data_IF_223633372139
#
_entry.id   IF_223633372139
#
_cell.length_a   1.000
_cell.length_b   1.000
_cell.length_c   1.000
_cell.angle_alpha   90.00
_cell.angle_beta   90.00
_cell.angle_gamma   90.00
#
_symmetry.space_group_name_H-M   'P 1'
#
loop_
_entity.id
_entity.type
_entity.pdbx_description
1 polymer ?
#
# COMPACT_ATOMS: atom_id res chain seq x y z
N UNK A 1 -6.65 21.04 -12.09
CA UNK A 1 -6.23 20.59 -10.43
C UNK A 1 -7.39 20.45 -9.62
N UNK A 2 -7.28 19.72 -8.63
CA UNK A 2 -8.48 18.93 -8.06
C UNK A 2 -8.38 18.61 -6.73
N UNK A 3 -9.19 18.98 -5.59
CA UNK A 3 -9.46 18.58 -4.23
C UNK A 3 -9.95 16.76 -4.53
N UNK A 4 -8.73 16.25 -3.94
CA UNK A 4 -8.82 14.64 -3.85
C UNK A 4 -8.24 14.35 -2.64
N UNK A 5 -8.82 13.90 -1.73
CA UNK A 5 -8.49 13.19 -0.22
C UNK A 5 -8.32 11.44 -0.90
N UNK A 6 -7.23 11.39 -0.77
CA UNK A 6 -6.84 9.71 -1.22
C UNK A 6 -6.14 9.36 0.09
N UNK A 7 -6.64 8.12 0.17
CA UNK A 7 -6.51 6.76 1.25
C UNK A 7 -4.78 6.67 1.55
N UNK A 8 -4.15 6.65 2.02
CA UNK A 8 -2.54 5.88 2.58
C UNK A 8 -2.20 6.46 1.28
N UNK A 9 -2.38 8.11 1.04
CA UNK A 9 -1.37 9.12 0.34
C UNK A 9 -0.97 9.84 1.13
N UNK A 10 -0.14 10.95 0.74
CA UNK A 10 -0.13 12.37 1.14
C UNK A 10 -1.79 13.28 0.88
N UNK A 11 -2.06 14.07 1.68
CA UNK A 11 -3.28 14.88 1.79
C UNK A 11 -3.04 16.31 1.41
N UNK A 12 -2.21 16.53 0.72
CA UNK A 12 -1.67 17.55 0.15
C UNK A 12 -2.71 18.05 -1.06
N UNK A 13 -3.06 18.61 -1.16
CA UNK A 13 -4.34 19.62 -2.34
C UNK A 13 -3.93 20.70 -2.90
N UNK A 14 -4.52 21.39 -4.37
CA UNK A 14 -5.15 20.27 -4.88
C UNK A 14 -4.00 19.67 -5.69
N UNK A 15 -4.75 18.65 -6.13
CA UNK A 15 -3.91 17.29 -6.82
C UNK A 15 -3.98 17.68 -8.71
N UNK A 16 -2.03 17.61 -9.35
CA UNK A 16 -2.86 18.20 -10.73
C UNK A 16 -3.04 16.96 -11.29
N UNK A 17 -3.77 16.80 -11.98
CA UNK A 17 -4.62 15.42 -12.67
C UNK A 17 -4.40 15.63 -14.17
N UNK A 18 -4.05 14.31 -14.58
CA UNK A 18 -4.13 14.54 -16.26
C UNK A 18 -5.24 14.24 -16.77
N UNK A 19 -5.82 12.87 -16.62
CA UNK A 19 -7.29 12.52 -17.00
C UNK A 19 -8.32 12.31 -16.02
N UNK A 20 -9.41 13.18 -16.13
CA UNK A 20 -10.26 13.45 -15.12
C UNK A 20 -11.35 12.30 -15.71
N UNK A 21 -12.17 11.45 -15.08
CA UNK A 21 -13.23 10.97 -15.14
C UNK A 21 -14.23 10.76 -14.42
N UNK A 22 -14.84 12.21 -14.57
CA UNK A 22 -15.96 12.53 -13.00
C UNK A 22 -17.96 11.60 -13.82
N UNK A 23 -17.96 10.62 -12.81
CA UNK A 23 -20.14 10.74 -13.02
C UNK A 23 -20.11 10.60 -14.35
N UNK A 24 -19.18 9.23 -14.77
CA UNK A 24 -19.26 8.53 -15.94
C UNK A 24 -20.08 7.26 -15.66
N UNK A 25 -21.27 6.94 -16.66
CA UNK A 25 -22.02 5.90 -16.36
C UNK A 25 -21.46 5.04 -18.09
N UNK A 26 -21.33 3.63 -17.59
CA UNK A 26 -21.21 3.06 -19.29
C UNK A 26 -20.23 3.70 -19.98
N UNK A 27 -19.42 3.73 -19.67
CA UNK A 27 -17.71 4.22 -20.08
C UNK A 27 -16.73 3.04 -20.86
N UNK A 28 -16.01 3.16 -21.86
CA UNK A 28 -15.17 2.05 -22.02
C UNK A 28 -13.66 3.47 -22.38
N UNK A 29 -12.70 3.58 -21.73
CA UNK A 29 -11.56 4.07 -22.01
C UNK A 29 -11.01 2.76 -22.61
N UNK A 30 -10.24 2.84 -23.99
CA UNK A 30 -9.82 1.95 -24.71
C UNK A 30 -8.34 2.46 -25.63
N UNK A 31 -7.12 2.41 -24.74
CA UNK A 31 -6.47 2.73 -25.39
C UNK A 31 -5.65 2.44 -26.46
N UNK A 32 -5.94 1.18 -26.73
CA UNK A 32 -5.41 0.25 -27.92
C UNK A 32 -4.02 0.64 -28.14
N UNK A 33 -3.43 -0.24 -26.96
CA UNK A 33 -2.30 -0.41 -26.47
C UNK A 33 -1.21 1.17 -26.50
N UNK A 34 -2.22 2.09 -26.18
CA UNK A 34 -1.20 3.84 -25.78
C UNK A 34 -0.48 3.83 -24.79
N UNK A 35 0.13 4.13 -24.61
CA UNK A 35 1.39 4.58 -24.01
C UNK A 35 1.86 6.03 -23.03
N UNK A 36 1.12 5.84 -22.30
CA UNK A 36 0.63 7.28 -21.67
C UNK A 36 1.86 7.76 -20.89
N UNK A 37 2.52 8.85 -21.10
CA UNK A 37 3.73 9.12 -20.70
C UNK A 37 3.71 10.97 -20.04
N UNK A 38 3.86 11.08 -18.37
CA UNK A 38 3.55 12.00 -17.93
C UNK A 38 4.61 12.89 -17.54
N UNK A 39 4.80 13.93 -17.18
CA UNK A 39 5.42 14.81 -16.97
C UNK A 39 5.30 15.72 -15.60
N UNK A 40 6.06 15.78 -14.65
CA UNK A 40 6.43 16.43 -13.63
C UNK A 40 5.65 15.81 -12.70
N UNK A 41 5.05 16.65 -11.44
CA UNK A 41 4.16 15.57 -10.43
C UNK A 41 2.89 15.80 -10.66
N UNK A 42 1.95 14.53 -10.86
CA UNK A 42 0.84 14.83 -11.32
C UNK A 42 0.16 13.03 -10.82
N UNK A 43 -1.43 12.76 -10.59
CA UNK A 43 -2.32 12.05 -10.88
C UNK A 43 -2.51 11.80 -12.29
N UNK A 44 -2.23 10.71 -12.93
CA UNK A 44 -2.39 10.62 -14.02
C UNK A 44 -3.97 10.14 -14.47
N UNK A 45 -4.73 9.38 -13.52
CA UNK A 45 -5.93 9.03 -14.05
C UNK A 45 -6.79 9.44 -12.51
N UNK A 46 -8.04 9.86 -12.73
CA UNK A 46 -8.87 9.45 -11.42
C UNK A 46 -10.10 9.33 -12.11
N UNK A 47 -10.86 8.19 -11.40
CA UNK A 47 -12.25 7.70 -12.04
C UNK A 47 -13.07 8.05 -10.64
N UNK A 48 -13.96 8.91 -10.50
CA UNK A 48 -14.59 9.64 -9.83
C UNK A 48 -16.39 9.45 -9.98
N UNK A 49 -17.10 8.89 -8.72
CA UNK A 49 -18.50 8.81 -9.65
C UNK A 49 -18.87 7.64 -10.21
N UNK A 50 -17.95 6.70 -10.73
CA UNK A 50 -18.24 6.35 -12.28
C UNK A 50 -19.17 4.66 -11.60
N UNK A 51 -19.95 4.83 -12.87
CA UNK A 51 -20.69 3.35 -12.90
C UNK A 51 -20.85 2.57 -13.80
N UNK A 52 -20.36 1.40 -13.95
CA UNK A 52 -19.83 0.43 -15.15
C UNK A 52 -19.21 1.19 -15.96
N UNK A 53 -17.74 1.04 -15.64
CA UNK A 53 -16.59 1.89 -16.13
C UNK A 53 -15.74 0.81 -16.53
N UNK A 54 -14.90 1.22 -17.62
CA UNK A 54 -13.53 0.37 -18.18
C UNK A 54 -12.73 0.99 -18.51
N UNK A 55 -11.92 0.85 -18.13
CA UNK A 55 -10.39 1.20 -18.86
C UNK A 55 -9.61 -0.37 -19.66
N UNK A 56 -9.04 -0.15 -20.58
CA UNK A 56 -8.13 -1.19 -21.03
C UNK A 56 -6.91 -0.88 -22.22
N UNK A 57 -5.86 -1.81 -22.55
CA UNK A 57 -5.35 -1.71 -23.84
C UNK A 57 -4.22 -0.34 -23.17
N UNK A 58 -3.92 -0.22 -22.19
CA UNK A 58 -2.70 1.13 -22.14
C UNK A 58 -1.92 1.23 -21.13
N UNK A 59 -0.82 2.15 -21.17
CA UNK A 59 0.42 1.63 -20.23
C UNK A 59 0.50 3.25 -19.93
N UNK A 60 0.72 3.30 -18.13
CA UNK A 60 1.02 4.44 -17.30
C UNK A 60 2.87 4.60 -17.22
N UNK A 61 3.21 6.04 -17.77
CA UNK A 61 4.54 6.09 -16.82
C UNK A 61 4.89 7.28 -16.83
N UNK A 62 6.09 7.62 -16.34
CA UNK A 62 6.97 9.12 -16.13
C UNK A 62 8.07 9.29 -17.21
N UNK A 63 8.21 10.53 -17.50
CA UNK A 63 9.37 10.65 -18.22
C UNK A 63 10.82 10.86 -17.09
N UNK A 64 10.69 11.02 -16.56
CA UNK A 64 11.52 11.66 -15.46
C UNK A 64 10.27 10.91 -13.99
N UNK A 65 10.33 9.70 -13.46
CA UNK A 65 10.49 9.20 -11.99
C UNK A 65 10.47 9.90 -11.42
N UNK A 66 9.80 10.46 -10.42
CA UNK A 66 10.43 10.64 -8.66
C UNK A 66 11.14 9.70 -7.92
N UNK A 67 12.34 9.15 -8.16
CA UNK A 67 12.67 8.53 -7.50
C UNK A 67 14.07 8.35 -8.66
N UNK A 68 15.46 8.12 -7.84
CA UNK A 68 17.13 7.62 -7.92
C UNK A 68 17.33 6.26 -7.87
N UNK A 69 18.17 6.69 -9.44
CA UNK A 69 18.58 5.22 -8.80
C UNK A 69 20.60 5.36 -8.99
N UNK A 70 21.19 4.51 -8.38
CA UNK A 70 22.83 4.45 -8.82
C UNK A 70 23.15 2.96 -8.80
N UNK A 71 24.32 3.09 -9.09
CA UNK A 71 25.29 1.78 -8.67
C UNK A 71 26.29 2.01 -8.06
N UNK A 72 26.71 0.88 -7.28
CA UNK A 72 27.89 0.94 -6.02
C UNK A 72 29.17 0.87 -6.95
N UNK A 73 30.18 1.35 -7.05
CA UNK A 73 31.54 1.21 -7.81
C UNK A 73 32.06 0.79 -7.08
N UNK A 74 32.49 1.51 -5.78
CA UNK A 74 33.51 0.76 -4.79
C UNK A 74 32.86 1.48 -3.65
N UNK A 75 33.74 0.30 -2.46
CA UNK A 75 32.81 0.07 -1.13
C UNK A 75 34.01 -0.25 -0.25
N UNK A 76 35.23 0.76 0.31
CA UNK A 76 36.16 0.67 1.64
C UNK A 76 35.28 0.78 2.64
N UNK A 77 35.47 -0.61 3.06
CA UNK A 77 34.77 -0.83 4.44
C UNK A 77 35.75 -0.56 5.67
N UNK A 78 36.70 -0.49 5.20
CA UNK A 78 37.61 0.13 6.17
C UNK A 78 37.46 1.29 6.42
N UNK A 79 37.60 1.94 5.51
CA UNK A 79 37.16 3.74 5.62
C UNK A 79 35.91 4.22 5.84
N UNK A 80 35.20 3.40 5.55
CA UNK A 80 33.39 3.54 5.70
C UNK A 80 33.25 4.55 4.47
N UNK A 81 33.46 4.23 3.37
CA UNK A 81 33.43 5.27 2.42
C UNK A 81 33.14 4.42 1.09
N UNK A 82 31.88 5.05 0.57
CA UNK A 82 31.27 4.46 -1.26
C UNK A 82 31.42 5.38 -2.03
N UNK A 83 31.99 4.76 -3.15
CA UNK A 83 32.33 5.60 -4.17
C UNK A 83 30.57 4.61 -5.55
N UNK A 84 29.67 5.82 -5.63
CA UNK A 84 28.70 5.40 -6.58
C UNK A 84 28.61 6.34 -7.63
N UNK A 85 27.85 5.19 -9.16
CA UNK A 85 27.80 6.20 -10.12
C UNK A 85 25.75 6.17 -10.21
N UNK A 86 25.68 7.45 -10.55
CA UNK A 86 24.22 7.88 -11.00
C UNK A 86 23.79 7.38 -12.33
N UNK A 87 22.82 7.01 -12.20
CA UNK A 87 21.70 5.83 -13.09
C UNK A 87 21.78 7.39 -14.56
N UNK A 88 22.28 7.54 -15.78
CA UNK A 88 22.32 8.33 -16.81
C UNK A 88 21.34 8.81 -16.93
N UNK A 89 19.91 8.45 -16.92
CA UNK A 89 18.62 9.14 -16.80
C UNK A 89 18.37 10.21 -16.34
N UNK A 90 18.76 10.15 -14.50
CA UNK A 90 18.67 10.39 -13.09
C UNK A 90 19.11 11.90 -13.68
N UNK A 91 17.99 12.83 -13.23
CA UNK A 91 18.58 14.33 -12.78
C UNK A 91 19.15 14.80 -11.69
N UNK A 92 20.21 15.40 -10.79
CA UNK A 92 20.61 15.39 -9.76
C UNK A 92 20.87 17.13 -9.77
N UNK A 93 21.27 16.98 -8.54
CA UNK A 93 22.11 18.86 -8.23
C UNK A 93 22.97 18.36 -6.69
N UNK A 94 24.46 18.43 -6.64
CA UNK A 94 24.44 18.72 -5.45
C UNK A 94 24.45 19.87 -4.42
N UNK A 95 24.23 20.43 -3.57
CA UNK A 95 23.74 21.50 -3.14
C UNK A 95 24.46 21.28 -1.73
N UNK A 96 25.44 22.35 -0.96
CA UNK A 96 26.33 22.51 0.24
C UNK A 96 26.63 21.37 0.65
N UNK A 97 27.15 19.86 -0.31
CA UNK A 97 27.85 18.81 -0.29
C UNK A 97 26.15 17.70 0.33
N UNK A 98 24.88 18.26 -0.44
CA UNK A 98 24.14 17.17 -0.34
C UNK A 98 23.50 16.77 -1.20
N UNK A 99 22.98 15.11 -1.86
CA UNK A 99 22.62 15.39 -3.20
C UNK A 99 21.30 15.02 -3.28
N UNK A 100 20.97 15.95 -4.43
CA UNK A 100 18.90 16.14 -4.05
C UNK A 100 18.81 15.48 -6.00
N UNK A 101 17.34 14.76 -6.24
CA UNK A 101 17.12 14.28 -7.57
C UNK A 101 15.85 15.45 -7.38
N UNK A 102 15.93 16.22 -8.87
CA UNK A 102 15.27 16.95 -9.49
C UNK A 102 14.04 16.43 -10.75
N UNK A 103 13.21 17.27 -11.27
CA UNK A 103 12.39 17.33 -12.48
C UNK A 103 11.91 18.49 -12.29
N UNK A 104 10.84 18.48 -13.52
CA UNK A 104 10.12 19.13 -14.23
C UNK A 104 9.22 19.64 -12.36
N UNK A 105 9.03 20.10 -11.84
CA UNK A 105 8.57 21.10 -10.60
C UNK A 105 8.79 20.33 -9.14
N UNK A 106 9.43 19.38 -9.61
CA UNK A 106 9.55 18.77 -8.25
C UNK A 106 11.13 18.88 -7.93
N UNK A 107 11.69 18.75 -6.81
CA UNK A 107 13.04 18.18 -6.39
C UNK A 107 12.64 17.42 -5.15
N UNK A 108 13.74 16.53 -4.66
CA UNK A 108 13.67 15.65 -3.76
C UNK A 108 15.12 15.31 -3.08
N UNK A 109 14.91 14.83 -1.41
CA UNK A 109 16.31 14.37 -1.31
C UNK A 109 15.74 13.45 -0.71
N UNK A 110 16.83 11.80 -1.16
CA UNK A 110 16.64 10.31 -1.19
C UNK A 110 17.07 10.52 0.69
N UNK A 111 16.60 9.62 1.31
CA UNK A 111 16.84 9.24 2.65
C UNK A 111 17.03 8.03 3.04
N UNK A 112 15.51 6.73 2.16
CA UNK A 112 16.09 5.47 2.02
C UNK A 112 16.19 4.96 1.18
N UNK A 113 16.65 3.24 0.68
CA UNK A 113 16.71 2.89 -0.34
C UNK A 113 16.28 1.14 -0.24
N UNK A 114 15.82 0.62 -1.63
CA UNK A 114 16.28 -0.55 -1.80
C UNK A 114 17.34 -0.95 -2.85
N UNK A 115 18.17 -2.21 -1.94
CA UNK A 115 19.60 -2.63 -2.71
C UNK A 115 18.81 -3.62 -3.79
N UNK A 116 19.42 -3.71 -5.18
CA UNK A 116 19.15 -4.53 -5.77
C UNK A 116 20.85 -5.75 -6.76
N UNK A 117 20.43 -6.51 -6.51
CA UNK A 117 21.34 -7.54 -7.38
C UNK A 117 21.30 -7.41 -9.01
N UNK A 118 22.40 -6.22 -9.70
CA UNK A 118 22.68 -6.15 -11.00
C UNK A 118 21.82 -6.62 -12.13
N UNK A 119 22.56 -8.55 -12.11
CA UNK A 119 21.85 -8.72 -13.12
C UNK A 119 20.36 -9.66 -13.04
N UNK A 120 20.14 -9.62 -11.70
CA UNK A 120 18.65 -9.94 -11.63
C UNK A 120 17.79 -9.84 -11.18
N UNK A 121 17.74 -8.43 -10.76
CA UNK A 121 17.43 -7.83 -10.40
C UNK A 121 16.05 -7.32 -9.13
N UNK A 122 16.74 -8.97 -7.91
CA UNK A 122 15.95 -9.08 -7.11
C UNK A 122 16.83 -8.65 -6.14
N UNK A 123 15.99 -8.29 -4.50
CA UNK A 123 16.58 -7.67 -3.89
C UNK A 123 17.67 -8.36 -2.75
N UNK A 124 18.69 -7.24 -2.72
CA UNK A 124 19.77 -8.18 -2.17
C UNK A 124 19.75 -8.30 -0.73
N UNK A 125 19.98 -9.91 -0.55
CA UNK A 125 19.53 -10.72 0.72
C UNK A 125 19.51 -9.92 2.10
N UNK A 126 18.47 -9.90 2.33
CA UNK A 126 18.40 -9.57 4.25
C UNK A 126 19.23 -8.30 4.08
N UNK A 127 18.82 -7.10 2.75
CA UNK A 127 19.00 -5.58 3.35
C UNK A 127 17.74 -4.88 3.98
N UNK A 128 16.82 -5.24 3.14
CA UNK A 128 15.93 -5.23 3.74
C UNK A 128 15.51 -3.03 3.58
N UNK A 129 14.91 -2.18 4.11
CA UNK A 129 15.45 -0.87 3.85
C UNK A 129 16.71 -0.28 4.45
N UNK A 130 17.69 0.26 3.17
CA UNK A 130 18.86 0.59 3.87
C UNK A 130 18.62 2.01 3.83
N UNK A 131 19.15 3.12 4.96
CA UNK A 131 19.50 4.94 4.78
C UNK A 131 20.75 4.62 3.30
N UNK A 132 20.62 5.74 3.13
CA UNK A 132 20.90 6.46 1.65
C UNK A 132 22.83 6.95 1.99
N UNK A 133 23.40 7.39 1.24
CA UNK A 133 24.71 7.95 1.20
C UNK A 133 24.39 9.78 0.51
N UNK A 134 23.48 10.46 0.91
CA UNK A 134 23.09 11.49 0.08
C UNK A 134 23.72 12.76 0.87
N UNK A 135 24.02 12.61 2.03
CA UNK A 135 25.23 14.02 3.00
C UNK A 135 26.56 13.76 2.87
N UNK A 136 27.11 15.13 2.69
CA UNK A 136 28.91 14.74 2.81
C UNK A 136 28.98 14.21 1.16
N UNK A 137 28.50 14.55 0.35
CA UNK A 137 28.87 13.88 -0.94
C UNK A 137 30.01 14.95 -1.37
N UNK A 138 31.38 14.23 -2.41
CA UNK A 138 31.78 15.01 -2.90
C UNK A 138 31.64 14.05 -4.50
N UNK A 139 31.24 15.25 -5.30
CA UNK A 139 31.33 14.25 -7.22
C UNK A 139 32.88 14.57 -7.75
N UNK A 140 33.54 13.18 -7.96
CA UNK A 140 34.70 13.07 -8.49
C UNK A 140 34.41 13.03 -10.04
N UNK A 141 33.53 12.77 -10.58
CA UNK A 141 33.39 13.43 -11.92
C UNK A 141 31.71 13.10 -12.22
N UNK A 142 31.25 13.50 -13.65
CA UNK A 142 30.17 13.63 -13.56
C UNK A 142 29.32 12.57 -13.11
N UNK A 143 28.24 12.20 -12.22
CA UNK A 143 27.88 11.17 -11.97
C UNK A 143 28.48 10.18 -10.97
N UNK A 144 29.64 10.45 -11.01
CA UNK A 144 30.55 9.24 -9.91
C UNK A 144 30.95 10.36 -8.69
N UNK A 145 29.86 9.79 -7.25
CA UNK A 145 30.23 10.45 -6.33
C UNK A 145 30.72 9.71 -4.95
N UNK A 146 31.27 10.39 -4.28
CA UNK A 146 32.24 9.68 -3.37
C UNK A 146 31.59 10.29 -1.63
N UNK A 147 31.23 9.51 -1.16
CA UNK A 147 30.41 8.98 0.23
C UNK A 147 30.73 8.46 1.41
N UNK A 148 30.92 9.38 2.54
CA UNK A 148 31.13 8.34 3.90
C UNK A 148 30.02 8.01 4.41
N UNK A 149 29.85 6.44 3.63
CA UNK A 149 28.56 5.72 3.74
C UNK A 149 29.07 4.35 3.75
N UNK A 150 28.28 3.24 4.95
CA UNK A 150 28.71 2.61 6.20
C UNK A 150 27.94 1.20 5.64
N UNK A 151 28.30 0.35 4.85
CA UNK A 151 27.20 -0.72 4.72
C UNK A 151 27.94 -1.93 4.07
N UNK A 152 28.28 -3.03 4.62
CA UNK A 152 29.20 -4.09 4.17
C UNK A 152 28.58 -5.15 2.80
N UNK A 153 27.33 -4.52 2.92
CA UNK A 153 26.43 -5.25 1.80
C UNK A 153 26.25 -4.80 0.36
N UNK A 154 26.82 -3.56 0.70
CA UNK A 154 26.66 -3.17 -1.09
C UNK A 154 27.88 -3.26 -2.01
N UNK A 155 28.10 -4.44 -1.95
CA UNK A 155 29.07 -4.79 -3.01
C UNK A 155 29.53 -3.96 -4.11
N UNK A 156 30.71 -3.80 -4.93
CA UNK A 156 30.37 -3.12 -6.42
C UNK A 156 29.68 -4.02 -7.57
N UNK A 157 28.63 -3.08 -8.17
CA UNK A 157 27.42 -3.91 -8.77
C UNK A 157 26.22 -3.50 -8.46
N UNK A 158 25.98 -3.79 -6.93
CA UNK A 158 24.85 -3.42 -7.10
C UNK A 158 24.32 -2.11 -7.08
N UNK A 159 22.74 -2.27 -7.48
CA UNK A 159 22.06 -1.18 -7.52
C UNK A 159 20.65 -0.72 -6.30
N UNK A 160 21.00 0.92 -6.60
CA UNK A 160 20.08 0.85 -5.34
C UNK A 160 18.85 1.97 -5.71
N UNK A 161 17.66 1.79 -5.70
CA UNK A 161 16.67 2.60 -5.77
C UNK A 161 16.31 3.54 -4.93
N UNK A 162 16.69 4.73 -4.43
CA UNK A 162 16.77 5.72 -3.88
C UNK A 162 15.38 6.40 -3.31
N UNK A 163 14.80 6.88 -2.30
CA UNK A 163 13.68 7.20 -2.12
C UNK A 163 13.42 8.01 -0.94
N UNK A 164 12.60 9.15 -1.00
CA UNK A 164 12.29 10.40 0.25
C UNK A 164 10.88 10.32 1.17
N UNK A 165 9.75 9.27 0.70
CA UNK A 165 8.71 8.53 1.47
C UNK A 165 7.82 9.50 0.95
N UNK A 166 7.35 10.50 0.68
CA UNK A 166 6.16 10.98 -0.06
C UNK A 166 5.25 10.40 -0.65
N UNK A 167 4.04 10.44 -0.70
CA UNK A 167 3.01 9.38 -1.71
C UNK A 167 2.05 10.58 -2.02
N UNK A 168 2.12 11.79 -2.91
CA UNK A 168 1.30 12.59 -3.29
C UNK A 168 0.35 12.31 -4.13
N UNK A 169 0.30 10.78 -5.20
CA UNK A 169 -0.42 10.88 -6.12
C UNK A 169 -0.39 9.58 -6.08
N UNK A 170 -1.14 7.91 -6.84
CA UNK A 170 -1.27 7.19 -7.45
C UNK A 170 -1.08 6.86 -8.91
N UNK A 171 -1.00 5.97 -9.39
CA UNK A 171 -1.17 5.92 -11.09
C UNK A 171 -2.58 6.41 -11.38
N UNK A 172 -3.26 5.41 -10.60
CA UNK A 172 -5.06 5.01 -10.74
C UNK A 172 -5.84 5.71 -9.74
N UNK A 173 -6.65 6.79 -9.79
CA UNK A 173 -6.99 6.56 -8.08
C UNK A 173 -8.43 6.08 -8.69
N UNK A 174 -9.31 5.56 -8.14
CA UNK A 174 -11.35 5.53 -7.66
C UNK A 174 -10.91 5.83 -6.71
N UNK A 175 -12.50 6.37 -6.65
CA UNK A 175 -13.40 7.05 -5.70
C UNK A 175 -15.04 7.24 -6.13
N UNK A 176 -15.52 6.49 -4.92
CA UNK A 176 -17.29 6.33 -5.17
C UNK A 176 -17.78 5.30 -6.63
N UNK A 177 -17.19 5.23 -7.05
CA UNK A 177 -17.34 3.99 -7.97
C UNK A 177 -18.03 2.66 -8.12
N UNK A 178 -18.96 2.14 -8.58
CA UNK A 178 -19.53 1.18 -8.70
C UNK A 178 -18.94 0.46 -10.67
N UNK A 179 -18.83 -1.01 -10.01
CA UNK A 179 -18.94 -1.97 -11.37
C UNK A 179 -17.07 -1.40 -12.34
N UNK A 180 -16.22 -1.47 -11.54
CA UNK A 180 -15.14 -0.69 -12.51
C UNK A 180 -14.58 -1.79 -13.22
N UNK A 181 -14.02 -1.63 -13.88
CA UNK A 181 -13.15 -3.10 -14.96
C UNK A 181 -11.85 -2.42 -15.27
N UNK A 182 -10.64 -2.88 -15.41
CA UNK A 182 -9.05 -2.86 -15.56
C UNK A 182 -8.57 -3.83 -16.14
N UNK A 183 -8.33 -3.85 -17.63
CA UNK A 183 -8.28 -4.89 -18.52
C UNK A 183 -7.02 -4.80 -19.10
N UNK A 184 -5.93 -5.20 -19.17
CA UNK A 184 -4.77 -4.94 -19.73
C UNK A 184 -3.82 -4.04 -19.57
N UNK A 185 -3.72 -3.50 -18.47
CA UNK A 185 -3.55 -1.99 -18.21
C UNK A 185 -2.08 -2.19 -17.22
N UNK A 186 -1.48 -1.31 -17.48
CA UNK A 186 -0.05 -1.05 -16.85
C UNK A 186 -0.01 -0.09 -16.73
N UNK A 187 1.19 -0.23 -15.26
CA UNK A 187 1.96 0.47 -14.71
C UNK A 187 3.04 1.00 -13.91
N UNK A 188 3.83 1.17 -15.23
CA UNK A 188 5.10 1.56 -15.06
C UNK A 188 5.74 2.24 -13.87
N UNK A 189 5.10 3.50 -13.54
CA UNK A 189 5.51 3.77 -12.08
C UNK A 189 4.67 5.10 -11.85
N UNK A 190 4.60 5.02 -10.86
CA UNK A 190 3.74 6.14 -10.06
C UNK A 190 4.71 6.97 -8.77
N UNK A 191 4.19 8.34 -8.74
CA UNK A 191 5.23 8.48 -7.14
C UNK A 191 3.98 8.21 -5.79
N UNK A 192 3.62 7.05 -5.57
CA UNK A 192 2.40 6.53 -4.42
C UNK A 192 2.42 5.25 -5.12
N UNK A 193 1.19 4.67 -4.83
CA UNK A 193 1.03 3.65 -5.24
C UNK A 193 0.74 3.40 -7.01
N UNK A 194 0.44 2.05 -7.43
CA UNK A 194 -0.46 1.94 -9.25
C UNK A 194 -1.51 2.11 -9.31
N UNK A 195 -2.55 1.56 -8.51
CA UNK A 195 -4.14 1.73 -8.29
C UNK A 195 -4.36 1.46 -6.61
N UNK A 196 -5.13 2.93 -6.43
CA UNK A 196 -5.50 3.08 -5.23
C UNK A 196 -6.93 3.24 -5.50
N UNK A 197 -8.22 2.34 -5.11
CA UNK A 197 -9.59 2.52 -4.67
C UNK A 197 -9.71 2.71 -3.41
N UNK A 198 -10.85 3.50 -2.88
CA UNK A 198 -11.69 3.87 -1.97
C UNK A 198 -13.22 3.81 -2.10
N UNK A 199 -13.68 3.65 -1.38
CA UNK A 199 -15.43 3.89 -1.03
C UNK A 199 -16.12 3.15 -2.51
N UNK A 200 -15.42 2.45 -3.53
CA UNK A 200 -15.81 1.70 -4.53
C UNK A 200 -16.84 0.19 -4.31
N UNK A 201 -17.86 -0.16 -5.06
CA UNK A 201 -17.99 -1.26 -4.75
C UNK A 201 -17.88 -2.35 -6.35
N UNK A 202 -17.41 -2.99 -6.37
CA UNK A 202 -16.93 -4.53 -7.73
C UNK A 202 -16.07 -3.56 -8.45
N UNK A 203 -14.89 -4.24 -8.00
CA UNK A 203 -13.58 -4.02 -8.87
C UNK A 203 -13.45 -5.25 -9.54
N UNK A 204 -12.80 -5.23 -10.84
CA UNK A 204 -12.78 -6.58 -11.70
C UNK A 204 -11.06 -5.85 -12.74
N UNK A 205 -9.88 -6.70 -12.42
CA UNK A 205 -8.75 -6.42 -12.86
C UNK A 205 -8.53 -7.86 -13.74
N UNK A 206 -7.91 -7.52 -15.10
CA UNK A 206 -7.55 -9.05 -15.91
C UNK A 206 -6.00 -8.56 -16.17
N UNK A 207 -5.26 -8.94 -15.98
CA UNK A 207 -4.56 -8.40 -16.42
C UNK A 207 -3.99 -7.14 -15.90
N UNK A 208 -4.07 -6.35 -15.45
CA UNK A 208 -3.81 -5.47 -14.67
C UNK A 208 -2.49 -5.33 -13.94
N UNK A 209 -1.32 -4.73 -14.38
CA UNK A 209 0.21 -5.30 -13.88
C UNK A 209 0.63 -3.85 -13.44
N UNK A 210 2.05 -4.14 -12.49
CA UNK A 210 2.65 -2.95 -12.13
C UNK A 210 4.24 -3.44 -12.39
N UNK A 211 4.63 -3.20 -13.76
CA UNK A 211 5.61 -3.88 -14.02
C UNK A 211 6.93 -2.81 -14.78
N UNK A 212 7.69 -3.21 -14.77
CA UNK A 212 8.89 -2.77 -15.72
C UNK A 212 8.50 -2.88 -17.08
N UNK A 213 9.09 -1.82 -17.76
CA UNK A 213 8.57 -1.89 -19.69
C UNK A 213 9.03 -3.40 -20.32
N UNK A 214 9.83 -4.06 -19.62
CA UNK A 214 9.91 -5.16 -20.25
C UNK A 214 11.60 -5.56 -20.06
N UNK A 215 12.23 -6.36 -20.64
CA UNK A 215 13.94 -7.17 -20.13
C UNK A 215 14.52 -6.26 -19.84
N UNK A 216 14.29 -4.95 -20.78
CA UNK A 216 15.54 -3.89 -21.13
C UNK A 216 15.25 -2.76 -20.74
N UNK A 217 14.37 -2.53 -19.57
CA UNK A 217 14.56 -1.53 -18.75
C UNK A 217 15.52 -1.16 -17.91
N UNK A 218 15.87 -0.12 -17.55
CA UNK A 218 17.15 0.11 -17.18
C UNK A 218 16.62 0.27 -15.57
N UNK A 219 15.75 0.25 -15.11
CA UNK A 219 14.95 0.44 -13.69
C UNK A 219 15.19 -0.31 -13.04
N UNK A 220 14.93 -0.36 -11.75
CA UNK A 220 15.21 -1.82 -10.88
C UNK A 220 13.81 -1.57 -10.10
N UNK A 221 12.91 -0.63 -10.18
CA UNK A 221 11.84 -0.26 -9.98
C UNK A 221 10.74 0.07 -10.04
N UNK A 222 9.27 -0.30 -9.71
CA UNK A 222 8.37 0.44 -10.81
C UNK A 222 7.43 1.42 -9.61
N UNK A 223 6.38 1.39 -8.65
CA UNK A 223 5.94 2.51 -7.64
C UNK A 223 6.48 2.52 -6.72
N UNK A 224 6.50 3.57 -6.10
CA UNK A 224 6.89 4.15 -4.67
C UNK A 224 5.96 3.57 -3.78
N UNK A 225 5.07 2.97 -3.68
CA UNK A 225 4.23 2.36 -1.94
C UNK A 225 3.60 0.85 -3.43
N UNK A 226 2.31 0.59 -3.35
CA UNK A 226 1.80 -0.80 -3.75
C UNK A 226 1.62 -0.40 -4.62
N UNK A 227 1.41 -1.80 -5.59
CA UNK A 227 0.71 -1.86 -6.96
C UNK A 227 -0.48 -1.92 -6.72
N UNK A 228 -1.63 -2.33 -6.06
CA UNK A 228 -2.38 -2.17 -6.13
C UNK A 228 -3.70 -2.13 -4.30
N UNK A 229 -4.50 -1.01 -4.29
CA UNK A 229 -4.64 -0.69 -2.64
C UNK A 229 -5.90 -0.77 -2.77
N UNK A 230 -7.12 -1.00 -1.90
CA UNK A 230 -8.30 -1.10 -1.46
C UNK A 230 -8.69 -0.28 0.14
N UNK A 231 -9.31 0.54 -0.06
CA UNK A 231 -9.56 1.18 1.30
C UNK A 231 -11.07 1.65 1.44
N UNK A 232 -11.78 0.81 2.67
CA UNK A 232 -13.63 1.04 2.59
C UNK A 232 -14.11 0.38 1.38
N UNK A 233 -14.01 -0.29 0.36
CA UNK A 233 -14.71 -1.11 -1.07
C UNK A 233 -15.55 -1.93 -0.37
N UNK A 234 -16.52 -2.23 -1.01
CA UNK A 234 -17.43 -3.03 -0.51
C UNK A 234 -17.95 -4.18 -1.77
N UNK A 235 -18.71 -4.93 -1.75
CA UNK A 235 -18.56 -6.33 -2.90
C UNK A 235 -17.45 -7.15 -3.29
N UNK A 236 -17.37 -7.19 -4.31
CA UNK A 236 -16.01 -8.45 -4.86
C UNK A 236 -15.20 -6.89 -5.41
N UNK A 237 -13.60 -7.43 -5.12
CA UNK A 237 -12.02 -7.44 -5.71
C UNK A 237 -11.80 -8.77 -6.53
N UNK A 238 -11.63 -8.68 -7.80
CA UNK A 238 -10.81 -9.87 -8.33
C UNK A 238 -9.63 -9.02 -8.83
N UNK A 239 -8.63 -9.65 -8.78
CA UNK A 239 -7.65 -9.33 -9.60
C UNK A 239 -7.21 -10.80 -9.70
N UNK A 240 -6.68 -10.75 -11.46
CA UNK A 240 -6.26 -11.92 -11.86
C UNK A 240 -4.86 -11.77 -13.04
N UNK A 241 -4.35 -12.69 -13.48
CA UNK A 241 -3.67 -12.65 -14.73
C UNK A 241 -2.59 -11.42 -14.53
N UNK A 242 -2.10 -10.67 -13.35
CA UNK A 242 -1.24 -9.40 -13.33
C UNK A 242 0.08 -9.98 -13.03
N UNK A 243 0.91 -8.85 -13.42
CA UNK A 243 2.19 -9.08 -12.92
C UNK A 243 2.48 -8.02 -12.11
N UNK A 244 2.99 -8.34 -10.94
CA UNK A 244 3.51 -7.42 -10.29
C UNK A 244 4.86 -7.46 -9.77
N UNK A 245 5.53 -6.49 -9.85
CA UNK A 245 6.99 -6.30 -9.74
C UNK A 245 7.74 -5.28 -9.26
N UNK A 246 9.02 -4.99 -8.53
CA UNK A 246 9.55 -3.90 -8.53
C UNK A 246 9.04 -2.43 -7.63
N UNK A 247 7.90 -2.75 -6.88
CA UNK A 247 7.67 -1.79 -6.50
C UNK A 247 7.67 -1.80 -5.28
N UNK A 248 7.50 -1.03 -4.27
CA UNK A 248 8.35 -0.11 -3.31
C UNK A 248 7.17 -0.71 -2.16
N UNK A 249 5.84 -1.28 -2.17
CA UNK A 249 4.87 -1.79 -1.32
C UNK A 249 4.63 -3.35 -1.73
N UNK A 250 3.12 -3.52 -1.20
CA UNK A 250 2.65 -4.71 -1.39
C UNK A 250 1.95 -4.53 -2.80
N UNK A 251 1.96 -6.17 -3.52
CA UNK A 251 1.02 -5.94 -4.36
C UNK A 251 -0.33 -5.79 -4.81
N UNK A 252 -0.99 -6.43 -3.30
CA UNK A 252 -2.19 -6.03 -3.02
C UNK A 252 -2.79 -5.98 -1.68
N UNK A 253 -3.18 -4.71 -1.21
CA UNK A 253 -3.68 -4.10 0.18
C UNK A 253 -5.55 -4.39 0.13
N UNK A 254 -6.21 -4.68 1.13
CA UNK A 254 -7.39 -4.61 1.20
C UNK A 254 -8.16 -4.33 2.61
N UNK A 255 -9.01 -3.62 3.24
CA UNK A 255 -8.70 -3.24 4.49
C UNK A 255 -9.86 -1.99 4.32
N UNK A 256 -10.51 -1.99 6.16
CA UNK A 256 -11.81 -1.02 5.78
C UNK A 256 -10.91 -0.01 6.76
N UNK A 257 -10.70 1.22 7.49
CA UNK A 257 -10.19 2.35 8.26
C UNK A 257 -11.17 2.50 9.53
N UNK A 258 -10.22 2.27 10.65
CA UNK A 258 -10.81 1.93 12.16
C UNK A 258 -11.21 3.16 12.36
N UNK A 259 -12.13 3.96 12.92
CA UNK A 259 -12.17 5.30 13.38
C UNK A 259 -11.74 5.16 15.13
N UNK A 260 -11.04 6.05 15.74
CA UNK A 260 -11.08 6.11 17.03
C UNK A 260 -12.30 6.63 17.62
N UNK A 261 -12.57 5.87 18.70
CA UNK A 261 -13.87 6.61 19.89
C UNK A 261 -13.14 7.40 20.51
N UNK A 262 -13.82 8.70 19.89
CA UNK A 262 -13.47 9.82 21.10
C UNK A 262 -13.49 10.38 21.83
N UNK A 263 -14.98 10.26 22.12
CA UNK A 263 -16.02 10.55 23.11
C UNK A 263 -17.37 9.79 22.73
N UNK A 264 -17.81 9.01 24.04
CA UNK A 264 -19.50 9.18 23.95
C UNK A 264 -20.15 10.06 24.31
N UNK A 265 -21.00 11.16 23.84
CA UNK A 265 -22.00 11.68 23.95
C UNK A 265 -23.08 11.45 24.80
N UNK A 266 -23.53 10.46 24.69
CA UNK A 266 -24.60 9.65 25.12
C UNK A 266 -25.14 8.09 25.06
N UNK A 267 -25.64 7.22 25.37
CA UNK A 267 -25.39 5.59 25.14
C UNK A 267 -25.59 5.48 23.72
N UNK A 268 -26.37 6.36 22.32
CA UNK A 268 -26.25 5.98 21.38
C UNK A 268 -25.23 6.80 20.66
N UNK A 269 -24.61 7.79 20.94
CA UNK A 269 -23.93 8.74 19.94
C UNK A 269 -22.42 9.03 20.65
N UNK A 270 -21.73 8.71 19.46
CA UNK A 270 -20.11 9.10 19.78
C UNK A 270 -19.71 9.94 18.21
N UNK A 271 -18.30 10.59 19.10
CA UNK A 271 -17.69 11.18 18.07
C UNK A 271 -16.45 9.77 17.57
N UNK A 272 -16.05 10.28 16.63
CA UNK A 272 -15.34 8.97 15.82
C UNK A 272 -14.44 9.87 14.80
N UNK A 273 -12.82 9.51 15.14
CA UNK A 273 -11.66 9.98 14.29
C UNK A 273 -10.66 8.84 13.40
N UNK A 274 -10.89 9.96 12.33
CA UNK A 274 -9.49 9.17 11.65
C UNK A 274 -8.23 9.73 12.19
N UNK A 275 -7.27 8.35 12.36
CA UNK A 275 -6.03 8.78 12.65
C UNK A 275 -4.84 8.78 12.23
N UNK A 276 -4.85 8.06 11.28
CA UNK A 276 -3.41 8.04 10.37
C UNK A 276 -3.20 9.54 9.57
N UNK A 277 -1.92 9.99 9.44
CA UNK A 277 -2.33 11.61 8.48
C UNK A 277 -2.14 11.39 6.87
N UNK A 278 -1.66 10.01 6.54
CA UNK A 278 -2.75 9.52 4.89
C UNK A 278 -4.02 9.26 5.10
N UNK A 279 -5.01 8.82 6.37
CA UNK A 279 -6.20 8.00 6.32
C UNK A 279 -8.01 9.44 6.51
N UNK A 280 -7.58 10.38 5.32
CA UNK A 280 -8.85 11.17 6.54
C UNK A 280 -9.31 11.69 4.86
N UNK A 281 -10.31 12.56 5.13
CA UNK A 281 -10.66 13.89 4.24
C UNK A 281 -11.84 13.15 3.21
N UNK A 282 -12.31 12.23 3.91
CA UNK A 282 -13.29 11.31 2.78
C UNK A 282 -14.73 10.33 4.01
N UNK A 283 -15.42 9.85 3.22
CA UNK A 283 -16.74 9.70 4.04
C UNK A 283 -15.91 8.46 4.60
N UNK A 284 -16.92 7.83 5.65
CA UNK A 284 -16.83 6.86 6.48
C UNK A 284 -17.27 5.46 6.73
N UNK A 285 -18.84 5.93 6.77
CA UNK A 285 -20.42 4.80 6.24
C UNK A 285 -20.90 5.81 5.83
N UNK A 286 -22.15 5.14 5.20
CA UNK A 286 -23.90 4.95 5.25
C UNK A 286 -24.59 5.29 6.12
N UNK A 287 -25.86 5.73 6.55
CA UNK A 287 -26.90 5.45 7.48
C UNK A 287 -27.33 3.99 6.83
N UNK A 288 -27.73 2.82 7.98
CA UNK A 288 -27.88 1.74 7.76
C UNK A 288 -26.59 0.77 8.36
N UNK A 289 -25.30 1.52 7.60
CA UNK A 289 -24.47 0.58 7.85
C UNK A 289 -23.85 -0.47 9.13
N UNK A 290 -24.11 -1.69 9.00
CA UNK A 290 -23.53 -1.93 10.58
C UNK A 290 -22.31 -1.87 10.67
N UNK A 291 -21.89 -1.68 12.08
CA UNK A 291 -20.52 -1.64 12.69
C UNK A 291 -20.50 -2.46 13.61
N UNK A 292 -19.20 -2.94 14.19
CA UNK A 292 -18.49 -3.53 15.62
C UNK A 292 -17.64 -2.36 16.14
N UNK A 293 -17.15 -2.81 17.22
CA UNK A 293 -16.30 -1.98 18.82
C UNK A 293 -15.15 -2.56 18.36
N UNK A 294 -13.84 -2.46 18.56
CA UNK A 294 -12.99 -3.49 19.09
C UNK A 294 -11.69 -2.76 20.48
N UNK A 295 -11.52 -3.05 21.26
CA UNK A 295 -10.31 -2.87 22.37
C UNK A 295 -8.94 -2.93 21.55
N UNK A 296 -8.64 -1.57 21.54
CA UNK A 296 -7.17 -1.45 20.30
C UNK A 296 -6.47 -2.72 21.18
N UNK A 297 -6.50 -2.59 22.61
CA UNK A 297 -4.47 -2.99 23.40
C UNK A 297 -5.01 -4.82 23.05
N UNK A 298 -6.49 -5.19 22.92
CA UNK A 298 -5.96 -6.36 22.93
C UNK A 298 -6.49 -7.46 21.67
N UNK A 299 -7.16 -5.92 20.53
CA UNK A 299 -7.67 -6.28 19.31
C UNK A 299 -8.91 -7.67 19.66
N UNK A 300 -9.69 -7.32 20.79
CA UNK A 300 -10.73 -8.16 20.99
C UNK A 300 -12.26 -7.31 20.23
N UNK A 301 -13.03 -8.10 19.68
CA UNK A 301 -14.16 -7.80 19.36
C UNK A 301 -15.22 -7.79 20.80
N UNK A 302 -16.00 -6.81 20.68
CA UNK A 302 -17.26 -7.03 21.51
C UNK A 302 -18.24 -7.53 20.47
N UNK A 303 -19.20 -8.54 20.96
CA UNK A 303 -19.78 -9.23 20.68
C UNK A 303 -21.07 -8.80 20.20
N UNK A 304 -21.31 -7.47 20.16
CA UNK A 304 -22.75 -6.50 19.97
C UNK A 304 -22.14 -5.50 18.85
N UNK A 305 -22.75 -5.84 17.41
CA UNK A 305 -23.00 -5.37 16.44
C UNK A 305 -23.92 -3.94 16.88
N UNK A 306 -24.15 -3.08 16.02
CA UNK A 306 -24.79 -1.84 15.71
C UNK A 306 -25.34 -1.62 14.25
N UNK A 307 -26.14 -0.65 14.23
CA UNK A 307 -26.72 -0.13 13.06
C UNK A 307 -26.41 1.54 12.92
N UNK A 308 -25.79 2.20 12.16
CA UNK A 308 -25.65 3.91 11.92
C UNK A 308 -27.42 4.06 11.91
N UNK A 309 -27.82 5.15 12.84
CA UNK A 309 -28.89 5.62 12.54
C UNK A 309 -28.83 6.77 11.77
N UNK A 310 -27.77 7.99 12.25
CA UNK A 310 -27.06 9.38 11.60
C UNK A 310 -25.63 8.95 11.41
N UNK A 311 -25.06 10.06 10.73
CA UNK A 311 -23.99 10.13 10.77
C UNK A 311 -23.57 11.24 10.20
N UNK A 312 -23.12 12.36 10.22
CA UNK A 312 -22.50 13.56 10.19
C UNK A 312 -20.76 14.01 10.32
N UNK A 313 -20.10 14.59 9.37
CA UNK A 313 -18.58 15.20 9.49
C UNK A 313 -19.19 15.98 10.73
N UNK A 314 -17.93 16.32 11.60
CA UNK A 314 -17.95 17.53 12.87
C UNK A 314 -16.83 18.32 11.96
N UNK A 315 -17.67 19.41 12.01
CA UNK A 315 -17.08 20.53 11.30
C UNK A 315 -16.03 20.83 11.84
N UNK A 316 -14.92 20.75 11.29
CA UNK A 316 -13.60 21.53 11.42
C UNK A 316 -14.20 22.81 10.38
N UNK A 317 -13.30 24.07 10.30
CA UNK A 317 -13.45 25.51 9.90
C UNK A 317 -13.62 24.37 7.97
N UNK A 318 -14.11 25.12 7.47
CA UNK A 318 -14.50 25.25 6.29
C UNK A 318 -12.96 24.85 5.57
N UNK A 319 -12.11 25.10 6.12
CA UNK A 319 -10.65 24.83 5.60
C UNK A 319 -10.07 23.20 6.35
N UNK A 320 -10.51 23.12 6.86
CA UNK A 320 -10.56 21.71 7.32
C UNK A 320 -10.58 20.44 6.80
N UNK A 321 -10.22 19.50 6.39
CA UNK A 321 -10.49 18.07 5.88
C UNK A 321 -11.69 17.28 6.90
N UNK A 322 -12.44 16.68 6.39
CA UNK A 322 -13.24 15.48 8.22
C UNK A 322 -12.06 14.59 7.87
N UNK A 323 -12.12 14.80 9.29
CA UNK A 323 -11.49 13.83 10.35
C UNK A 323 -12.37 13.29 11.72
N UNK A 324 -13.34 14.02 11.45
CA UNK A 324 -14.33 13.12 12.60
C UNK A 324 -15.64 13.07 12.06
N UNK A 325 -16.46 12.73 12.82
CA UNK A 325 -18.07 11.84 12.72
C UNK A 325 -18.81 12.15 14.21
N UNK A 326 -19.83 12.16 14.15
CA UNK A 326 -20.58 12.63 14.72
C UNK A 326 -21.78 11.43 14.20
N UNK A 327 -21.91 9.94 15.25
CA UNK A 327 -22.66 9.17 14.87
C UNK A 327 -23.35 8.68 15.97
N UNK A 328 -24.88 8.57 15.70
CA UNK A 328 -25.80 7.85 16.22
C UNK A 328 -25.91 6.32 15.90
N UNK A 329 -26.15 5.75 16.71
CA UNK A 329 -26.26 4.64 16.65
C UNK A 329 -28.23 3.75 16.86
N UNK A 330 -28.61 2.94 16.23
CA UNK A 330 -29.76 2.53 16.08
C UNK A 330 -30.43 1.83 17.25
N UNK A 331 -29.27 0.96 18.58
CA UNK A 331 -29.09 0.85 19.46
C UNK A 331 -28.21 0.98 20.38
N UNK A 332 -28.29 1.20 21.88
CA UNK A 332 -27.68 1.82 23.00
C UNK A 332 -26.29 0.85 22.91
N UNK A 333 -25.55 1.55 23.11
CA UNK A 333 -23.98 0.80 23.42
C UNK A 333 -23.61 0.41 24.80
N UNK A 334 -22.81 -1.11 24.88
CA UNK A 334 -23.01 -1.23 26.03
C UNK A 334 -22.17 -0.65 26.82
N UNK A 335 -22.35 -0.49 28.10
CA UNK A 335 -21.38 0.45 29.20
C UNK A 335 -20.03 0.54 29.32
N UNK A 336 -19.45 -1.22 28.49
CA UNK A 336 -17.77 -1.12 28.76
C UNK A 336 -17.44 -0.24 27.30
N UNK A 337 -17.95 -0.33 26.48
CA UNK A 337 -17.78 0.63 25.15
C UNK A 337 -17.75 2.08 25.65
N UNK A 338 -16.33 2.69 26.13
CA UNK A 338 -16.23 3.82 26.78
C UNK A 338 -14.83 4.17 26.25
N UNK A 339 -14.44 5.43 25.95
CA UNK A 339 -13.52 5.84 25.68
C UNK A 339 -12.32 6.08 26.77
N UNK A 340 -13.20 6.65 27.83
CA UNK A 340 -12.20 7.11 28.84
C UNK A 340 -11.70 5.85 29.54
N UNK A 341 -12.28 4.71 29.74
CA UNK A 341 -12.32 3.43 29.88
C UNK A 341 -10.81 2.74 29.22
N UNK A 342 -11.04 2.58 27.96
CA UNK A 342 -10.01 1.90 26.90
C UNK A 342 -9.72 2.73 25.82
N UNK A 343 -8.85 2.29 25.14
CA UNK A 343 -8.19 2.43 23.82
C UNK A 343 -9.59 2.24 22.71
N UNK A 344 -11.07 2.89 21.89
CA UNK A 344 -11.49 1.74 20.63
C UNK A 344 -11.75 2.01 19.58
N UNK A 345 -11.90 0.93 18.98
CA UNK A 345 -11.67 1.20 17.07
C UNK A 345 -13.57 0.89 17.22
N UNK A 346 -13.92 1.84 16.20
CA UNK A 346 -15.42 1.18 15.50
C UNK A 346 -14.58 1.00 13.92
N UNK A 347 -15.50 0.05 13.34
CA UNK A 347 -15.44 -0.68 12.16
C UNK A 347 -16.52 -0.60 11.37
N UNK A 348 -15.83 -0.89 10.06
CA UNK A 348 -17.56 -0.50 8.94
C UNK A 348 -17.71 -1.78 9.00
N UNK A 349 -18.76 -2.74 9.04
CA UNK A 349 -18.97 -4.21 8.32
C UNK A 349 -19.24 -3.73 6.96
N UNK A 350 -20.38 -2.92 6.61
CA UNK A 350 -20.66 -3.16 5.54
C UNK A 350 -19.89 -2.96 4.46
N UNK A 351 -18.89 -1.83 4.62
CA UNK A 351 -17.67 -1.48 3.92
C UNK A 351 -16.39 -2.19 3.82
N UNK A 352 -17.21 -3.78 3.72
CA UNK A 352 -15.78 -4.75 3.45
C UNK A 352 -16.13 -5.41 2.08
N UNK A 353 -14.91 -5.72 1.38
CA UNK A 353 -14.95 -6.70 0.10
C UNK A 353 -14.45 -8.06 0.35
N UNK A 354 -15.25 -9.19 -0.19
CA UNK A 354 -14.54 -10.29 -0.87
C UNK A 354 -13.99 -9.91 -1.35
N UNK A 355 -12.54 -10.68 -1.44
CA UNK A 355 -11.46 -10.63 -2.56
C UNK A 355 -10.98 -12.19 -3.01
N UNK A 356 -10.39 -11.88 -4.62
CA UNK A 356 -10.08 -13.55 -5.68
C UNK A 356 -9.00 -12.47 -5.91
N UNK A 357 -7.80 -13.21 -5.50
CA UNK A 357 -6.28 -12.99 -5.78
C UNK A 357 -5.63 -14.47 -6.62
N UNK A 358 -6.26 -14.45 -7.77
CA UNK A 358 -5.53 -15.73 -8.64
C UNK A 358 -4.71 -15.68 -10.08
N UNK A 359 -3.81 -16.17 -10.12
CA UNK A 359 -3.09 -16.36 -11.24
C UNK A 359 -2.05 -14.96 -11.62
N UNK A 360 -2.04 -14.72 -10.42
CA UNK A 360 -0.86 -13.67 -10.38
C UNK A 360 0.27 -13.80 -10.25
N UNK A 361 1.54 -12.81 -10.70
CA UNK A 361 2.58 -12.79 -10.23
C UNK A 361 3.42 -12.15 -9.75
N UNK A 362 4.05 -12.19 -8.73
CA UNK A 362 4.43 -11.34 -7.59
C UNK A 362 5.80 -11.55 -7.04
N UNK A 363 6.51 -10.57 -7.64
CA UNK A 363 7.92 -10.59 -7.50
C UNK A 363 9.21 -9.43 -7.48
N UNK A 364 10.24 -9.36 -6.41
CA UNK A 364 11.05 -8.59 -6.52
C UNK A 364 10.54 -6.84 -5.74
N UNK A 365 9.47 -7.23 -5.22
CA UNK A 365 8.87 -6.20 -4.78
C UNK A 365 9.51 -5.69 -2.98
N UNK A 366 9.74 -4.58 -2.34
CA UNK A 366 9.42 -4.48 -1.18
C UNK A 366 7.98 -3.95 -1.24
N UNK A 367 7.38 -4.32 -0.32
CA UNK A 367 7.70 -5.26 1.28
C UNK A 367 7.02 -6.56 1.63
N UNK A 368 5.66 -6.72 1.62
CA UNK A 368 4.73 -7.57 1.51
C UNK A 368 4.21 -8.01 -0.01
N UNK A 369 3.82 -9.48 -0.30
CA UNK A 369 3.19 -9.56 -1.51
C UNK A 369 1.93 -9.32 -1.59
N UNK A 370 1.39 -9.72 -0.62
CA UNK A 370 -0.56 -9.23 -0.42
C UNK A 370 -0.68 -9.34 1.04
N UNK A 371 -1.40 -8.55 1.48
CA UNK A 371 -1.55 -7.95 2.98
C UNK A 371 -3.50 -7.66 2.71
N UNK A 372 -4.26 -8.66 3.67
CA UNK A 372 -5.55 -8.75 3.60
C UNK A 372 -5.96 -8.62 5.47
N UNK A 373 -6.82 -7.56 4.96
CA UNK A 373 -7.68 -7.19 6.76
C UNK A 373 -9.44 -7.05 6.30
N UNK A 374 -9.90 -8.13 6.22
CA UNK A 374 -11.24 -8.20 5.79
C UNK A 374 -12.22 -9.47 6.72
N UNK A 375 -13.08 -9.19 7.38
CA UNK A 375 -14.25 -10.03 7.36
C UNK A 375 -15.11 -11.08 6.43
N UNK A 376 -14.54 -10.67 5.12
CA UNK A 376 -15.08 -11.50 4.09
C UNK A 376 -14.07 -12.57 3.34
N UNK A 377 -15.04 -13.16 2.83
CA UNK A 377 -14.32 -14.44 1.91
C UNK A 377 -13.18 -13.74 0.90
N UNK A 378 -12.23 -14.54 1.48
CA UNK A 378 -10.10 -14.38 0.55
C UNK A 378 -9.67 -15.71 0.08
N UNK A 379 -9.69 -15.50 -1.38
CA UNK A 379 -9.12 -16.36 -1.68
C UNK A 379 -8.10 -16.06 -2.60
N UNK A 380 -6.94 -16.81 -2.33
CA UNK A 380 -5.37 -16.61 -2.41
C UNK A 380 -4.96 -18.06 -3.39
N UNK A 381 -5.33 -17.83 -4.34
CA UNK A 381 -4.43 -19.44 -5.18
C UNK A 381 -4.60 -19.35 -6.71
N UNK A 382 -3.46 -20.17 -7.23
CA UNK A 382 -3.03 -20.14 -8.92
C UNK A 382 -1.78 -19.08 -8.81
N UNK A 383 -0.94 -18.55 -7.29
CA UNK A 383 -0.20 -17.10 -7.59
C UNK A 383 1.14 -17.82 -7.79
N UNK A 384 1.65 -16.96 -8.09
CA UNK A 384 3.58 -16.96 -8.38
C UNK A 384 4.04 -16.22 -6.98
N UNK A 385 4.36 -16.37 -6.14
CA UNK A 385 5.34 -15.35 -5.40
C UNK A 385 7.15 -15.81 -5.75
N UNK A 386 7.33 -14.70 -6.41
CA UNK A 386 8.62 -15.27 -6.29
C UNK A 386 9.68 -14.27 -6.29
N UNK A 387 10.53 -14.75 -4.78
CA UNK A 387 11.46 -13.67 -4.44
C UNK A 387 11.07 -11.88 -4.32
N UNK A 388 9.80 -12.16 -3.49
CA UNK A 388 9.17 -11.26 -2.70
C UNK A 388 10.16 -11.22 -1.27
N UNK A 389 10.68 -9.64 -1.35
CA UNK A 389 11.29 -9.28 -0.20
C UNK A 389 10.83 -9.96 1.21
N UNK A 390 9.71 -9.22 1.49
CA UNK A 390 8.96 -9.87 3.30
C UNK A 390 8.14 -10.99 2.98
N UNK A 391 7.22 -11.13 3.91
CA UNK A 391 6.03 -12.19 3.73
C UNK A 391 5.49 -12.10 2.41
N UNK A 392 5.50 -13.28 1.75
CA UNK A 392 4.28 -13.54 0.13
C UNK A 392 3.32 -13.09 0.65
N UNK A 393 2.39 -13.51 2.26
CA UNK A 393 1.26 -13.14 2.70
C UNK A 393 1.56 -12.93 3.82
N UNK A 394 0.80 -11.91 4.06
CA UNK A 394 0.03 -11.13 5.61
C UNK A 394 -1.06 -10.94 5.78
N UNK A 395 -2.05 -11.56 6.73
CA UNK A 395 -3.39 -11.52 7.41
C UNK A 395 -2.79 -10.36 8.32
N UNK A 396 -3.13 -9.28 8.72
CA UNK A 396 -3.26 -8.44 9.25
C UNK A 396 -4.42 -7.73 10.08
N UNK A 397 -3.96 -6.62 10.91
CA UNK A 397 -4.96 -5.85 11.47
C UNK A 397 -4.62 -5.06 12.49
N UNK A 398 -5.09 -3.81 12.20
CA UNK A 398 -3.92 -2.55 13.46
C UNK A 398 -5.37 -1.45 14.02
N UNK A 399 -5.60 -1.47 14.82
CA UNK A 399 -6.05 -0.08 15.48
C UNK A 399 -5.11 0.77 16.22
N UNK A 400 -3.69 0.89 16.60
CA UNK A 400 -3.41 1.71 17.25
C UNK A 400 -1.90 2.47 16.39
N UNK A 401 -1.84 2.02 15.50
CA UNK A 401 -0.74 2.40 14.48
C UNK A 401 -1.47 2.87 12.94
N UNK A 402 -1.45 2.62 11.90
CA UNK A 402 -2.07 2.23 10.36
C UNK A 402 -3.66 2.55 10.48
N UNK A 403 -4.14 1.77 11.46
CA UNK A 403 -5.80 1.81 11.70
C UNK A 403 -6.77 1.24 10.70
N UNK A 404 -5.36 0.30 10.36
CA UNK A 404 -6.34 -0.93 8.96
C UNK A 404 -7.25 -1.88 9.46
N UNK A 405 -8.59 -2.05 9.36
CA UNK A 405 -9.73 -3.47 9.68
C UNK A 405 -9.89 -4.22 9.06
N UNK A 406 -9.95 -5.42 9.96
CA UNK A 406 -10.82 -6.21 9.65
C UNK A 406 -10.19 -7.77 9.69
N UNK A 407 -11.06 -8.89 10.83
CA UNK A 407 -10.71 -9.80 11.10
C UNK A 407 -10.55 -10.72 9.91
N UNK A 408 -9.55 -11.52 9.42
CA UNK A 408 -10.02 -12.90 8.50
C UNK A 408 -10.40 -13.58 8.98
N UNK A 409 -11.16 -14.13 8.74
CA UNK A 409 -12.65 -14.99 9.44
C UNK A 409 -12.56 -16.38 8.29
N UNK A 410 -12.61 -16.25 7.32
CA UNK A 410 -12.93 -17.20 5.95
C UNK A 410 -11.28 -16.89 4.56
N UNK A 411 -10.35 -17.47 4.78
CA UNK A 411 -9.48 -17.50 4.01
C UNK A 411 -9.10 -18.58 3.84
N UNK A 412 -8.77 -18.67 2.07
CA UNK A 412 -8.35 -20.02 1.51
C UNK A 412 -6.95 -19.73 0.89
N UNK A 413 -5.92 -19.79 1.26
CA UNK A 413 -4.99 -20.19 0.29
C UNK A 413 -4.17 -21.21 -0.27
N UNK A 414 -4.51 -21.36 -1.18
CA UNK A 414 -4.40 -22.78 -1.88
C UNK A 414 -3.84 -23.06 -3.62
N UNK A 415 -2.87 -24.15 -3.87
CA UNK A 415 -2.53 -23.82 -5.25
C UNK A 415 -1.70 -23.06 -5.48
N UNK A 416 -0.82 -21.68 -4.31
CA UNK A 416 0.33 -21.39 -4.84
C UNK A 416 1.81 -21.73 -4.74
N UNK A 417 2.70 -20.71 -5.70
CA UNK A 417 3.83 -21.50 -5.57
C UNK A 417 5.01 -20.11 -4.73
N UNK A 418 5.38 -20.50 -4.07
CA UNK A 418 6.40 -19.69 -3.32
C UNK A 418 7.98 -19.63 -3.54
N UNK A 419 8.75 -19.06 -4.32
CA UNK A 419 10.04 -19.14 -4.49
C UNK A 419 10.59 -18.57 -3.85
N UNK A 420 11.85 -18.66 -2.71
CA UNK A 420 12.65 -17.74 -1.95
C UNK A 420 11.91 -16.33 -1.74
N UNK A 421 10.59 -16.25 -1.16
CA UNK A 421 9.99 -15.38 -0.31
C UNK A 421 10.59 -15.22 0.78
N UNK A 422 10.50 -14.40 1.49
CA UNK A 422 11.03 -13.96 2.44
C UNK A 422 12.36 -13.54 2.78
N UNK A 423 12.94 -12.85 1.41
CA UNK A 423 14.59 -12.91 1.52
C UNK A 423 15.29 -11.28 2.16
N UNK A 424 14.09 -10.65 3.20
CA UNK A 424 14.15 -9.77 4.47
C UNK A 424 13.12 -9.54 5.08
N UNK A 425 13.22 -8.55 6.16
CA UNK A 425 12.47 -8.46 7.53
C UNK A 425 12.27 -7.21 7.20
N UNK A 426 10.90 -7.08 7.51
CA UNK A 426 10.35 -5.41 7.40
C UNK A 426 9.20 -5.43 8.52
N UNK A 427 8.27 -4.68 8.52
CA UNK A 427 7.44 -4.21 9.46
C UNK A 427 5.95 -5.77 9.70
N UNK A 428 5.57 -6.78 10.54
CA UNK A 428 4.61 -7.13 10.41
C UNK A 428 5.46 -8.58 9.77
N UNK A 429 6.48 -9.04 9.07
CA UNK A 429 6.68 -9.87 8.27
C UNK A 429 7.80 -11.05 9.42
N UNK A 430 7.17 -12.46 9.56
CA UNK A 430 7.92 -13.15 10.35
C UNK A 430 8.18 -14.06 9.87
N UNK A 431 7.50 -14.80 9.06
CA UNK A 431 7.12 -15.87 7.76
C UNK A 431 7.02 -15.73 6.46
N UNK A 432 7.17 -16.83 5.67
CA UNK A 432 6.83 -16.82 4.03
C UNK A 432 4.92 -16.35 4.01
N UNK A 433 4.21 -16.73 5.09
CA UNK A 433 3.18 -16.70 5.39
C UNK A 433 2.84 -16.27 6.36
N UNK A 434 2.28 -14.72 6.99
CA UNK A 434 2.12 -14.12 8.38
C UNK A 434 1.31 -13.94 8.37
N UNK A 435 0.13 -14.64 9.94
CA UNK A 435 -0.59 -13.75 10.69
C UNK A 435 -0.11 -13.16 11.32
N UNK A 436 -0.46 -11.68 11.87
CA UNK A 436 0.00 -10.99 12.34
C UNK A 436 -0.76 -9.73 12.87
N UNK A 437 -1.77 -10.14 13.68
CA UNK A 437 -2.56 -8.77 14.04
C UNK A 437 -1.67 -7.64 14.89
N UNK A 438 -2.08 -6.47 14.80
CA UNK A 438 -1.39 -5.08 15.81
C UNK A 438 -1.69 -5.62 17.18
N UNK A 439 -1.49 -6.43 18.41
CA UNK A 439 -1.86 -6.31 19.58
C UNK A 439 -0.74 -6.31 20.45
N UNK A 440 -0.84 -5.15 21.33
CA UNK A 440 -0.16 -4.68 21.94
C UNK A 440 0.04 -5.25 23.30
N UNK A 441 -1.31 -5.72 23.87
CA UNK A 441 -1.39 -6.36 25.01
C UNK A 441 -1.75 -7.54 24.88
N UNK A 442 -0.74 -8.79 24.18
CA UNK A 442 -1.22 -10.36 23.63
C UNK A 442 -1.22 -11.20 24.84
N UNK A 443 -0.94 -10.50 25.77
CA UNK A 443 -1.20 -11.57 27.37
C UNK A 443 -2.54 -11.27 28.18
N UNK A 444 -3.10 -10.09 27.75
CA UNK A 444 -4.36 -9.70 28.40
C UNK A 444 -5.73 -10.52 27.25
N UNK A 445 -5.27 -10.55 25.97
CA UNK A 445 -6.18 -11.15 25.18
C UNK A 445 -6.69 -12.59 25.34
N UNK A 446 -7.83 -12.73 25.56
CA UNK A 446 -8.79 -13.41 25.71
C UNK A 446 -9.99 -14.64 24.28
N UNK A 447 -9.97 -13.49 23.36
CA UNK A 447 -10.54 -14.09 22.29
C UNK A 447 -9.40 -14.17 21.16
N UNK A 448 -9.42 -15.07 19.82
CA UNK A 448 -8.60 -14.85 18.54
C UNK A 448 -9.44 -13.59 17.68
N UNK A 449 -8.30 -12.91 17.14
CA UNK A 449 -8.97 -12.37 15.85
C UNK A 449 -9.06 -12.41 15.28
N UNK A 450 -7.98 -13.80 14.91
CA UNK A 450 -8.40 -14.04 13.07
C UNK A 450 -9.13 -15.24 13.48
N UNK A 451 -9.56 -16.29 12.20
CA UNK A 451 -10.47 -17.12 12.63
C UNK A 451 -10.26 -18.13 10.98
N UNK A 452 -10.41 -19.35 10.52
CA UNK A 452 -11.04 -20.04 9.19
C UNK A 452 -10.12 -19.93 8.31
N UNK A 453 -8.61 -19.60 8.58
CA UNK A 453 -7.59 -19.46 7.88
C UNK A 453 -7.33 -21.33 7.17
N UNK A 454 -7.47 -21.21 6.06
CA UNK A 454 -7.00 -22.82 5.22
C UNK A 454 -5.90 -22.43 4.18
N UNK A 455 -5.08 -23.20 4.61
CA UNK A 455 -3.46 -23.01 3.82
C UNK A 455 -3.13 -24.64 3.54
N UNK A 456 -3.54 -25.19 2.10
CA UNK A 456 -3.89 -25.97 1.00
C UNK A 456 -2.49 -26.31 -0.35
N UNK A 457 -2.40 -27.58 -0.33
CA UNK A 457 -1.64 -27.36 -2.05
C UNK A 457 -0.70 -26.75 -2.15
N UNK A 458 -0.04 -25.89 -1.30
CA UNK A 458 0.89 -25.01 -1.74
C UNK A 458 2.33 -25.37 -2.11
N UNK A 459 3.23 -24.92 -2.88
CA UNK A 459 4.21 -24.95 -2.93
C UNK A 459 5.32 -24.44 -2.44
N UNK A 460 6.16 -24.91 -1.75
CA UNK A 460 7.25 -23.73 -1.24
C UNK A 460 8.69 -24.41 -1.26
N UNK A 461 9.41 -23.64 -2.08
CA UNK A 461 10.45 -23.53 -2.72
C UNK A 461 11.24 -22.53 -2.03
N UNK A 462 12.03 -22.56 -0.78
CA UNK A 462 12.55 -22.16 -0.19
C UNK A 462 13.92 -22.76 0.46
N UNK A 463 14.87 -21.20 0.47
CA UNK A 463 16.37 -21.40 1.13
C UNK A 463 16.51 -21.26 2.46
N UNK A 464 15.34 -20.88 3.75
CA UNK A 464 15.52 -21.00 4.86
C UNK A 464 13.99 -21.06 5.74
N UNK A 465 13.86 -20.57 6.97
CA UNK A 465 12.99 -20.64 7.67
C UNK A 465 12.37 -19.40 8.32
N UNK A 466 11.07 -19.18 8.44
CA UNK A 466 9.67 -19.89 8.44
C UNK A 466 8.46 -19.56 7.75
N UNK A 467 8.30 -20.93 7.40
CA UNK A 467 7.22 -21.08 6.16
C UNK A 467 5.56 -20.06 6.48
N UNK A 468 5.24 -20.45 8.59
CA UNK A 468 4.41 -20.27 8.62
C UNK A 468 4.46 -19.44 10.17
N UNK A 469 4.45 -18.07 10.01
CA UNK A 469 4.18 -17.83 11.63
C UNK A 469 2.77 -17.04 11.58
N UNK A 470 1.79 -17.87 12.95
CA UNK A 470 0.61 -17.77 13.36
C UNK A 470 0.59 -16.15 14.73
N UNK A 471 -0.61 -15.53 15.18
CA UNK A 471 -1.09 -15.02 16.81
C UNK A 471 -2.69 -14.63 16.01
N UNK A 472 -2.61 -15.21 17.59
CA UNK A 472 -4.11 -14.84 17.89
C UNK A 472 -5.18 -15.34 16.38
N UNK A 473 -5.02 -16.78 16.32
CA UNK A 473 -5.64 -17.31 15.24
C UNK A 473 -6.32 -18.91 15.48
#
# INVERSE_FOLDING_TARGET
>A
RKEYYISNHDQDNPKIVGIALENWKNLTLDGKGADLMFHGRMLPIALIGGTNVKIKNLSIDFEKPQISQIQIIENDTLKGNIVYQVAPWVTYEIKDSVFYNRGEGWEMRPGSGIAFEKDTKRIVFNTGDIAVGTKGVTELSPGRISVRWKNKKLLPGTVIAMRSGPRPSPGIFVHKGKDISLEQVKVHYAEGMGLLAQLTENIYMDGFSVCLRGKNDPRYFTTQADATHFSGCWGKIISKNGLYEGMMDDAINVHGTYLKLIQKIDDYTVIGRYMHGQSYGFDWANVKDTVQFIRSSTMELWDTKNTIASISAVPGDTKTPIKEFKITFSKPLEPEIDPTKTAIGIENLSWTPSVTFTGNTIRNNRARGALFSTPKPVVVSNNLFDHTSGSAILLCGDANGWYETGTCTDVTISNNKFVNALTSMYQFTSAVISIYPEIPDLKAQKKYFHAGIKIENNTFETFDQPILYAKSV
#
